data_IF_792866336724
#
_entry.id   IF_792866336724
#
_cell.length_a   1.000
_cell.length_b   1.000
_cell.length_c   1.000
_cell.angle_alpha   90.00
_cell.angle_beta   90.00
_cell.angle_gamma   90.00
#
_symmetry.space_group_name_H-M   'P 1'
#
loop_
_entity.id
_entity.type
_entity.pdbx_description
1 polymer ?
#
# COMPACT_ATOMS: atom_id res chain seq x y z
N UNK A 1 6.25 11.49 13.70
CA UNK A 1 5.55 13.20 13.66
C UNK A 1 4.35 12.54 12.88
N UNK A 2 2.90 12.61 13.01
CA UNK A 2 2.15 12.43 13.01
C UNK A 2 1.90 13.44 11.36
N UNK A 3 1.72 13.21 10.13
CA UNK A 3 1.33 13.79 8.86
C UNK A 3 0.03 13.66 8.06
N UNK A 4 -0.56 12.15 8.08
CA UNK A 4 -1.97 11.33 7.32
C UNK A 4 -2.65 10.99 8.26
N UNK A 5 -4.50 11.55 8.17
CA UNK A 5 -5.19 10.74 9.35
C UNK A 5 -6.19 9.85 7.95
N UNK A 6 -6.35 8.65 7.80
CA UNK A 6 -6.87 7.72 7.31
C UNK A 6 -8.35 7.86 7.82
N UNK A 7 -9.73 8.57 6.95
CA UNK A 7 -10.63 8.05 7.28
C UNK A 7 -11.26 6.96 6.54
N UNK A 8 -11.52 5.64 7.22
CA UNK A 8 -12.26 4.64 7.17
C UNK A 8 -13.68 4.81 6.82
N UNK A 9 -14.43 4.90 5.68
CA UNK A 9 -15.72 5.78 5.73
C UNK A 9 -17.19 4.56 6.29
N UNK A 10 -16.59 3.67 5.71
CA UNK A 10 -17.78 2.24 5.98
C UNK A 10 -17.14 1.07 6.49
N UNK A 11 -17.85 0.29 7.19
CA UNK A 11 -17.45 -1.27 7.74
C UNK A 11 -16.99 -2.05 6.31
N UNK A 12 -17.49 -1.47 5.21
CA UNK A 12 -17.35 -2.06 3.66
C UNK A 12 -16.42 -1.34 2.57
N UNK A 13 -15.81 -0.57 3.45
CA UNK A 13 -14.87 0.43 2.77
C UNK A 13 -13.92 -0.56 1.75
N UNK A 14 -13.24 -0.73 0.68
CA UNK A 14 -12.42 -0.91 -0.51
C UNK A 14 -11.13 -0.71 1.14
N UNK A 15 -10.53 -2.10 0.46
CA UNK A 15 -9.61 -2.37 0.87
C UNK A 15 -8.38 -1.42 -0.26
N UNK A 16 -7.33 -1.34 -0.19
CA UNK A 16 -6.34 -0.41 -0.56
C UNK A 16 -4.64 -1.55 -0.63
N UNK A 17 -4.52 -1.96 0.59
CA UNK A 17 -3.12 -2.45 0.84
C UNK A 17 -3.32 -4.28 0.63
N UNK A 18 -2.36 -4.60 1.70
CA UNK A 18 -2.53 -6.20 2.09
C UNK A 18 -3.63 -6.61 2.86
N UNK A 19 -4.17 -6.04 3.39
CA UNK A 19 -5.16 -6.60 4.26
C UNK A 19 -6.37 -6.48 3.34
N UNK A 20 -7.28 -7.34 3.62
CA UNK A 20 -8.15 -7.88 2.96
C UNK A 20 -9.70 -7.34 3.99
N UNK A 21 -10.84 -7.10 3.51
CA UNK A 21 -11.79 -6.58 4.32
C UNK A 21 -13.36 -7.66 3.67
N UNK A 22 -13.25 -8.42 4.38
CA UNK A 22 -14.65 -8.90 4.63
C UNK A 22 -15.91 -8.48 4.62
N UNK A 23 -16.03 -7.87 5.65
CA UNK A 23 -17.03 -7.22 6.34
C UNK A 23 -18.18 -7.55 5.27
N UNK A 24 -19.33 -7.62 5.17
CA UNK A 24 -20.56 -7.48 4.35
C UNK A 24 -21.53 -5.89 4.51
N UNK A 25 -21.89 -6.09 5.88
CA UNK A 25 -22.70 -5.31 6.74
C UNK A 25 -21.51 -4.16 6.85
N UNK A 26 -22.76 -2.95 6.05
CA UNK A 26 -22.42 -1.46 6.04
C UNK A 26 -22.37 -0.99 7.52
N UNK A 27 -21.61 -0.23 8.14
CA UNK A 27 -21.58 0.83 9.23
C UNK A 27 -21.17 1.79 8.60
N UNK A 28 -21.11 2.91 7.94
CA UNK A 28 -20.80 4.14 7.67
C UNK A 28 -20.77 4.74 9.13
N UNK A 29 -19.32 5.37 9.07
CA UNK A 29 -19.16 6.35 10.60
C UNK A 29 -20.09 7.37 10.66
N UNK A 30 -20.27 7.50 11.94
CA UNK A 30 -21.33 8.88 11.94
C UNK A 30 -20.67 10.20 11.16
N UNK A 31 -22.21 10.63 10.54
CA UNK A 31 -21.30 12.51 10.67
C UNK A 31 -20.79 12.73 11.69
N UNK A 32 -20.87 13.02 13.11
CA UNK A 32 -21.13 13.86 14.12
C UNK A 32 -19.60 12.97 14.11
N UNK A 33 -18.53 11.95 14.14
CA UNK A 33 -17.36 11.18 13.90
C UNK A 33 -16.67 11.76 12.92
N UNK A 34 -17.53 11.49 12.13
CA UNK A 34 -16.32 12.23 10.64
C UNK A 34 -16.14 13.59 10.49
N UNK A 35 -17.12 14.70 11.74
CA UNK A 35 -17.26 16.02 11.71
C UNK A 35 -15.71 16.02 12.61
N UNK A 36 -16.02 15.35 13.88
CA UNK A 36 -14.72 15.33 14.92
C UNK A 36 -13.56 14.89 14.46
N UNK A 37 -13.51 14.10 13.38
CA UNK A 37 -12.40 13.08 12.90
C UNK A 37 -11.62 14.77 11.89
N UNK A 38 -12.51 15.47 10.99
CA UNK A 38 -11.64 16.51 10.26
C UNK A 38 -11.16 17.32 11.11
N UNK A 39 -11.86 18.04 12.01
CA UNK A 39 -11.45 18.77 12.73
C UNK A 39 -10.50 18.16 13.99
N UNK A 40 -9.96 17.11 14.12
CA UNK A 40 -8.90 16.95 14.53
C UNK A 40 -7.43 16.74 13.72
N UNK A 41 -8.02 16.22 12.73
CA UNK A 41 -6.80 16.21 11.49
C UNK A 41 -6.47 17.78 11.32
N UNK A 42 -7.52 18.18 11.34
CA UNK A 42 -7.18 20.30 11.10
C UNK A 42 -6.28 20.59 12.16
N UNK A 43 -6.90 20.59 13.39
CA UNK A 43 -5.56 20.85 14.97
C UNK A 43 -4.44 20.09 14.45
N UNK A 44 -4.21 18.60 14.54
CA UNK A 44 -2.82 18.40 14.38
C UNK A 44 -2.03 18.48 13.04
N UNK A 45 -2.89 19.20 12.23
CA UNK A 45 -2.27 19.90 10.98
C UNK A 45 -2.24 18.56 9.59
N UNK A 46 -2.59 17.44 9.94
CA UNK A 46 -2.88 16.19 9.25
C UNK A 46 -3.39 16.80 7.86
N UNK A 47 -2.59 16.07 6.87
CA UNK A 47 -3.31 15.18 5.13
C UNK A 47 -4.70 14.61 5.65
N UNK A 48 -5.38 14.79 5.10
CA UNK A 48 -6.56 13.07 5.11
C UNK A 48 -7.12 12.88 4.20
N UNK A 49 -7.08 11.00 4.00
CA UNK A 49 -7.28 10.02 2.68
C UNK A 49 -8.82 9.73 3.03
N UNK A 50 -9.98 9.64 2.41
CA UNK A 50 -10.83 9.16 2.71
C UNK A 50 -10.82 7.79 1.87
N UNK A 51 -11.76 6.84 2.58
CA UNK A 51 -11.26 5.26 1.72
C UNK A 51 -12.78 5.00 1.82
N UNK A 52 -13.54 4.95 0.82
CA UNK A 52 -14.99 4.51 0.09
C UNK A 52 -15.54 3.35 0.46
N UNK A 53 -16.55 3.45 0.41
CA UNK A 53 -17.73 1.74 -0.02
C UNK A 53 -17.70 2.18 -1.26
N UNK A 54 -18.33 0.90 -2.01
CA UNK A 54 -19.19 0.98 -3.57
C UNK A 54 -20.67 1.78 -3.60
N UNK A 55 -21.20 2.10 -2.86
CA UNK A 55 -21.86 3.02 -2.73
C UNK A 55 -21.66 4.17 -2.89
N UNK A 56 -23.07 5.17 -3.26
CA UNK A 56 -23.11 6.47 -3.21
C UNK A 56 -23.48 7.32 -2.01
N UNK A 57 -22.85 8.00 -1.31
CA UNK A 57 -22.75 8.45 0.16
C UNK A 57 -23.76 9.17 -0.33
N UNK A 58 -24.86 9.97 0.94
CA UNK A 58 -25.58 10.91 1.04
C UNK A 58 -25.26 12.35 1.11
N UNK A 59 -25.28 13.40 0.53
CA UNK A 59 -25.07 14.50 0.50
C UNK A 59 -24.46 15.26 1.66
N UNK A 60 -25.18 14.70 2.80
CA UNK A 60 -24.72 15.59 4.10
C UNK A 60 -22.89 15.14 4.24
N UNK A 61 -22.87 13.74 3.86
CA UNK A 61 -21.51 12.98 4.10
C UNK A 61 -20.63 14.24 2.95
N UNK A 62 -21.17 13.99 1.70
CA UNK A 62 -20.11 14.94 0.74
C UNK A 62 -19.88 16.10 0.92
N UNK A 63 -20.94 16.90 1.54
CA UNK A 63 -20.65 18.11 2.02
C UNK A 63 -19.81 18.52 2.85
N UNK A 64 -19.55 17.61 4.17
CA UNK A 64 -18.38 17.44 5.04
C UNK A 64 -17.02 17.32 4.97
N UNK A 65 -17.21 16.27 4.02
CA UNK A 65 -15.94 15.30 3.22
C UNK A 65 -15.23 16.61 1.97
N UNK A 66 -16.04 17.54 1.55
CA UNK A 66 -16.18 18.76 0.49
C UNK A 66 -15.31 19.79 1.71
N UNK A 67 -15.51 19.92 3.19
CA UNK A 67 -14.97 21.08 3.48
C UNK A 67 -13.31 21.06 3.53
N UNK A 68 -12.83 20.35 3.07
CA UNK A 68 -11.24 20.14 3.62
C UNK A 68 -10.11 19.69 2.26
N UNK A 69 -9.31 19.95 2.07
CA UNK A 69 -8.39 19.17 0.81
C UNK A 69 -8.34 17.93 1.42
N UNK A 70 -8.55 17.05 0.67
CA UNK A 70 -8.40 15.14 0.96
C UNK A 70 -8.02 14.59 -0.58
N UNK A 71 -7.67 13.36 -0.28
CA UNK A 71 -7.22 12.22 -1.55
C UNK A 71 -8.21 11.47 -0.86
N UNK A 72 -9.04 10.75 -2.07
CA UNK A 72 -10.10 10.01 -2.12
C UNK A 72 -9.87 8.77 -2.81
N UNK A 73 -9.51 7.35 -2.27
CA UNK A 73 -9.27 6.30 -2.70
C UNK A 73 -10.89 5.43 -2.83
N UNK A 74 -11.29 4.98 -3.80
CA UNK A 74 -12.21 4.59 -4.79
C UNK A 74 -12.59 3.16 -4.92
N UNK A 75 -13.10 1.98 -5.08
CA UNK A 75 -13.30 0.90 -5.79
C UNK A 75 -13.39 1.22 -6.80
N UNK A 76 -12.96 0.26 -8.06
CA UNK A 76 -13.76 0.67 -9.66
C UNK A 76 -14.98 0.61 -9.63
N UNK A 77 -15.80 -0.74 -8.99
CA UNK A 77 -17.15 -0.70 -8.64
C UNK A 77 -17.89 0.14 -8.20
N UNK A 78 -17.50 1.83 -8.00
CA UNK A 78 -18.13 2.25 -6.69
C UNK A 78 -19.56 2.98 -8.07
N UNK A 79 -20.63 2.99 -7.42
CA UNK A 79 -22.23 3.45 -7.99
C UNK A 79 -21.69 4.84 -8.52
N UNK A 80 -21.03 5.78 -7.59
CA UNK A 80 -21.00 7.09 -7.64
C UNK A 80 -19.96 7.47 -8.75
N UNK A 81 -20.31 7.32 -9.82
CA UNK A 81 -19.54 7.67 -11.55
C UNK A 81 -18.83 8.67 -11.04
N UNK A 82 -19.44 10.74 -10.85
CA UNK A 82 -18.64 11.50 -10.12
C UNK A 82 -17.60 11.37 -9.69
N UNK A 83 -17.58 10.58 -8.34
CA UNK A 83 -16.62 10.52 -7.53
C UNK A 83 -15.59 9.77 -8.09
N UNK A 84 -16.13 8.40 -8.90
CA UNK A 84 -15.01 7.92 -9.74
C UNK A 84 -14.09 8.71 -10.70
N UNK A 85 -14.72 9.10 -11.37
CA UNK A 85 -14.06 9.90 -12.38
C UNK A 85 -12.96 10.73 -11.66
N UNK A 86 -13.44 11.69 -10.50
CA UNK A 86 -12.28 12.25 -10.13
C UNK A 86 -11.71 11.85 -8.42
N UNK A 87 -11.52 10.33 -8.54
CA UNK A 87 -10.64 9.81 -7.78
C UNK A 87 -9.84 10.28 -7.80
N UNK A 88 -8.36 10.33 -6.38
CA UNK A 88 -6.81 10.20 -6.72
C UNK A 88 -6.39 9.16 -7.01
N UNK A 89 -7.07 7.77 -6.05
CA UNK A 89 -6.86 6.89 -6.53
C UNK A 89 -7.83 5.65 -6.70
N UNK A 90 -8.18 4.64 -7.36
CA UNK A 90 -9.13 3.82 -8.31
C UNK A 90 -8.40 2.29 -7.43
N UNK A 91 -9.27 1.41 -6.68
CA UNK A 91 -8.63 0.39 -6.36
C UNK A 91 -9.94 -0.59 -7.25
N UNK A 92 -8.81 -1.56 -7.70
CA UNK A 92 -9.09 -2.71 -8.55
C UNK A 92 -9.51 -4.12 -7.58
N UNK A 93 -9.92 -5.01 -7.24
CA UNK A 93 -10.33 -6.19 -6.57
C UNK A 93 -9.96 -7.36 -7.05
N UNK A 94 -10.53 -7.13 -8.48
CA UNK A 94 -9.90 -8.92 -9.50
C UNK A 94 -9.94 -7.83 -10.72
N UNK A 95 -8.95 -8.87 -11.61
CA UNK A 95 -8.22 -8.83 -12.86
C UNK A 95 -9.79 -8.47 -14.23
N UNK A 96 -10.47 -8.88 -13.53
CA UNK A 96 -11.59 -8.83 -14.64
C UNK A 96 -12.45 -7.09 -14.61
N UNK A 97 -12.18 -6.47 -13.31
CA UNK A 97 -13.10 -5.19 -13.40
C UNK A 97 -12.08 -4.36 -14.51
N UNK A 98 -10.38 -4.58 -14.02
CA UNK A 98 -9.28 -3.80 -14.88
C UNK A 98 -9.55 -4.12 -16.23
N UNK A 99 -9.63 -4.79 -16.55
CA UNK A 99 -9.59 -5.19 -17.99
C UNK A 99 -11.20 -4.22 -18.66
N UNK A 100 -12.47 -4.18 -18.36
CA UNK A 100 -13.54 -3.59 -18.70
C UNK A 100 -13.44 -1.97 -18.47
N UNK A 101 -12.48 -1.58 -17.25
CA UNK A 101 -12.07 -0.13 -16.57
C UNK A 101 -12.01 0.80 -17.98
N UNK A 102 -11.68 1.82 -17.91
CA UNK A 102 -11.72 2.37 -18.49
C UNK A 102 -10.46 3.64 -17.84
N UNK A 103 -9.64 3.16 -18.41
CA UNK A 103 -8.14 3.80 -17.61
C UNK A 103 -8.07 5.43 -18.43
N UNK A 104 -7.00 6.17 -17.43
CA UNK A 104 -7.10 7.72 -17.67
C UNK A 104 -5.62 7.72 -17.55
N UNK A 105 -5.14 8.38 -18.58
CA UNK A 105 -3.76 8.79 -18.41
C UNK A 105 -3.29 9.54 -17.68
N UNK A 106 -3.80 10.21 -16.43
CA UNK A 106 -3.73 10.74 -15.39
C UNK A 106 -3.74 9.63 -14.02
N UNK A 107 -4.02 8.74 -14.08
CA UNK A 107 -5.04 8.12 -13.10
C UNK A 107 -3.94 7.53 -12.31
N UNK A 108 -3.94 7.09 -11.05
CA UNK A 108 -3.21 6.20 -9.86
C UNK A 108 -4.50 4.85 -9.85
N UNK A 109 -3.92 3.99 -10.28
CA UNK A 109 -4.51 2.55 -9.84
C UNK A 109 -4.05 1.88 -9.01
N UNK A 110 -4.89 1.26 -8.00
CA UNK A 110 -4.03 0.21 -7.29
C UNK A 110 -4.72 -1.72 -7.49
N UNK A 111 -4.09 -2.74 -7.84
CA UNK A 111 -4.53 -3.91 -8.23
C UNK A 111 -4.30 -4.62 -7.09
N UNK A 112 -5.20 -4.84 -6.30
CA UNK A 112 -5.15 -6.21 -5.45
C UNK A 112 -5.57 -6.92 -6.00
N UNK A 113 -4.57 -8.45 -5.65
CA UNK A 113 -4.29 -9.74 -6.23
C UNK A 113 -3.74 -10.39 -5.37
N UNK A 114 -4.08 -11.66 -5.40
CA UNK A 114 -3.38 -12.98 -4.90
C UNK A 114 -2.22 -13.20 -5.68
N UNK A 115 -1.17 -13.69 -5.11
CA UNK A 115 -0.24 -14.37 -5.98
C UNK A 115 -0.22 -15.13 -6.99
N UNK A 116 -1.17 -16.01 -7.11
CA UNK A 116 -2.01 -16.64 -8.10
C UNK A 116 -2.47 -15.87 -9.58
N UNK A 117 -3.40 -15.23 -8.74
CA UNK A 117 -3.79 -14.52 -9.59
C UNK A 117 -3.08 -13.62 -10.59
N UNK A 118 -2.13 -12.68 -10.01
CA UNK A 118 -0.86 -12.04 -10.36
C UNK A 118 -0.16 -12.73 -11.86
N UNK A 119 0.18 -14.26 -10.92
CA UNK A 119 0.90 -15.20 -12.19
C UNK A 119 0.49 -15.70 -13.09
N UNK A 120 -1.07 -15.97 -13.24
CA UNK A 120 -1.87 -16.40 -13.95
C UNK A 120 -2.49 -14.87 -15.23
N UNK A 121 -2.04 -13.60 -14.89
CA UNK A 121 -2.81 -12.28 -15.32
C UNK A 121 -2.15 -11.46 -15.27
N UNK A 122 -0.60 -11.16 -14.93
CA UNK A 122 0.69 -10.23 -15.17
C UNK A 122 0.71 -9.66 -16.99
N UNK A 123 0.26 -10.26 -17.57
CA UNK A 123 0.65 -9.62 -19.17
C UNK A 123 -0.97 -8.67 -19.10
N UNK A 124 -1.63 -8.77 -18.50
CA UNK A 124 -2.60 -7.00 -18.35
C UNK A 124 -2.74 -6.57 -18.05
N UNK A 125 -1.00 -6.20 -17.16
CA UNK A 125 -0.64 -4.91 -16.65
C UNK A 125 0.02 -4.21 -18.49
N UNK A 126 0.29 -5.00 -19.29
CA UNK A 126 1.03 -4.82 -20.50
C UNK A 126 0.10 -3.43 -21.28
N UNK A 127 -1.28 -3.82 -20.69
CA UNK A 127 -2.14 -2.86 -21.88
C UNK A 127 -2.73 -1.59 -21.33
N UNK A 128 -2.51 -1.45 -19.63
CA UNK A 128 -2.47 -0.21 -19.04
C UNK A 128 -1.42 0.36 -18.30
N UNK A 129 -0.15 -0.27 -18.95
CA UNK A 129 0.84 0.32 -17.98
C UNK A 129 1.41 1.81 -19.55
N UNK A 130 1.14 1.31 -20.78
CA UNK A 130 1.24 2.84 -21.29
C UNK A 130 0.41 3.76 -21.53
N UNK A 131 -0.40 3.84 -20.81
CA UNK A 131 -2.10 4.63 -20.66
C UNK A 131 -1.76 5.18 -19.62
N UNK A 132 -1.84 4.52 -18.04
CA UNK A 132 -2.21 5.10 -16.51
C UNK A 132 -0.71 5.95 -16.34
N UNK A 133 -0.93 6.59 -15.63
CA UNK A 133 0.30 7.60 -14.86
C UNK A 133 0.83 6.61 -14.01
N UNK A 134 0.26 5.83 -13.03
CA UNK A 134 0.68 5.36 -12.17
C UNK A 134 0.05 3.90 -11.96
N UNK A 135 0.51 2.64 -11.55
CA UNK A 135 -0.21 0.94 -11.75
C UNK A 135 1.14 0.78 -10.10
N UNK A 136 0.12 0.78 -9.22
CA UNK A 136 0.89 -0.36 -7.74
C UNK A 136 0.07 -1.68 -8.04
N UNK A 137 0.50 -2.33 -7.89
CA UNK A 137 0.29 -3.71 -7.65
C UNK A 137 0.63 -4.63 -6.22
N UNK A 138 -0.69 -5.14 -5.58
CA UNK A 138 -0.49 -5.12 -4.27
C UNK A 138 -0.49 -6.51 -3.91
N UNK A 139 -0.21 -7.51 -3.62
CA UNK A 139 -0.26 -8.97 -3.33
C UNK A 139 -0.65 -9.20 -1.81
N UNK A 140 -1.85 -9.76 -1.78
CA UNK A 140 -2.90 -9.93 -0.05
C UNK A 140 -2.30 -11.47 0.11
N UNK A 141 -1.48 -12.00 -0.38
CA UNK A 141 -1.15 -13.00 0.34
C UNK A 141 0.46 -13.49 0.33
N UNK A 142 0.45 -12.25 0.35
CA UNK A 142 2.32 -12.34 0.35
C UNK A 142 2.97 -13.71 1.72
N UNK A 143 2.32 -13.81 2.95
CA UNK A 143 2.75 -14.26 3.94
C UNK A 143 2.87 -15.57 3.83
N UNK A 144 2.48 -16.22 2.52
CA UNK A 144 2.03 -17.35 2.21
C UNK A 144 3.31 -18.12 0.92
N UNK A 145 3.69 -17.32 0.24
CA UNK A 145 4.51 -17.43 -0.63
C UNK A 145 6.03 -18.79 -0.04
N UNK A 146 6.34 -19.76 -0.65
CA UNK A 146 6.91 -20.44 -0.57
C UNK A 146 7.92 -20.33 -2.11
N UNK A 147 9.30 -21.52 -2.05
CA UNK A 147 10.47 -21.52 -2.73
C UNK A 147 10.07 -21.31 -4.47
N UNK A 148 8.98 -22.29 -4.69
CA UNK A 148 8.31 -22.28 -5.96
C UNK A 148 7.74 -20.58 -6.61
N UNK A 149 6.97 -20.42 -5.65
CA UNK A 149 6.56 -18.70 -5.95
C UNK A 149 7.72 -17.98 -5.96
N UNK A 150 8.89 -17.79 -5.20
CA UNK A 150 10.01 -16.68 -5.38
C UNK A 150 10.44 -16.95 -7.15
N UNK A 151 10.52 -18.44 -7.58
CA UNK A 151 11.14 -18.62 -8.93
C UNK A 151 10.01 -18.01 -9.68
N UNK A 152 9.07 -18.63 -9.81
CA UNK A 152 7.90 -17.92 -10.19
C UNK A 152 8.30 -16.08 -10.66
N UNK A 153 7.82 -16.22 -9.25
CA UNK A 153 7.69 -14.20 -9.30
C UNK A 153 8.63 -13.78 -10.07
N UNK A 154 10.28 -14.11 -9.37
CA UNK A 154 10.99 -13.56 -10.75
C UNK A 154 10.91 -13.69 -11.81
N UNK A 155 10.78 -14.71 -12.64
CA UNK A 155 10.12 -15.27 -13.91
C UNK A 155 9.22 -13.40 -14.19
N UNK A 156 8.32 -13.82 -13.54
CA UNK A 156 7.66 -12.72 -13.76
C UNK A 156 7.53 -11.03 -14.06
N UNK A 157 8.56 -10.61 -12.72
CA UNK A 157 9.65 -9.35 -12.91
C UNK A 157 10.54 -9.00 -13.65
N UNK A 158 11.29 -10.23 -14.22
CA UNK A 158 11.99 -10.04 -15.45
C UNK A 158 11.24 -9.90 -17.10
N UNK A 159 9.87 -10.63 -16.60
CA UNK A 159 9.07 -10.47 -18.32
C UNK A 159 8.56 -9.05 -17.98
N UNK A 160 7.84 -8.49 -16.85
CA UNK A 160 7.33 -7.34 -16.98
C UNK A 160 8.57 -6.14 -17.21
N UNK A 161 9.60 -6.40 -16.79
CA UNK A 161 10.68 -5.41 -16.65
C UNK A 161 11.41 -5.16 -18.14
N UNK A 162 10.99 -6.49 -18.48
CA UNK A 162 11.09 -6.45 -20.35
C UNK A 162 10.45 -5.15 -21.14
N UNK A 163 9.03 -5.46 -20.91
CA UNK A 163 8.04 -4.72 -21.16
C UNK A 163 8.72 -2.87 -20.23
N UNK A 164 8.59 -2.66 -20.09
CA UNK A 164 8.95 -1.43 -18.79
C UNK A 164 10.32 -0.85 -19.90
N UNK A 165 11.05 -1.66 -20.29
CA UNK A 165 12.42 -1.15 -21.05
C UNK A 165 12.03 -0.66 -22.79
N UNK A 166 11.30 -1.33 -23.08
CA UNK A 166 10.98 -1.06 -24.38
C UNK A 166 9.77 0.63 -24.18
N UNK A 167 9.24 0.26 -22.90
CA UNK A 167 8.47 1.81 -23.21
C UNK A 167 8.84 3.05 -22.97
N UNK A 168 10.21 2.42 -22.29
CA UNK A 168 11.29 3.71 -21.73
C UNK A 168 12.24 4.13 -23.03
N UNK A 169 12.36 3.34 -23.67
CA UNK A 169 12.46 3.12 -25.36
C UNK A 169 12.14 4.02 -26.48
N UNK A 170 10.71 4.06 -26.10
CA UNK A 170 9.67 4.68 -27.07
C UNK A 170 9.60 6.17 -26.16
N UNK A 171 10.11 6.07 -25.75
CA UNK A 171 9.74 7.19 -24.68
C UNK A 171 8.95 7.93 -23.68
N UNK A 172 8.29 6.50 -23.02
CA UNK A 172 7.16 7.06 -22.26
C UNK A 172 8.00 6.57 -20.60
N UNK A 173 7.21 6.47 -19.63
CA UNK A 173 8.13 6.75 -18.50
C UNK A 173 6.99 6.37 -17.67
N UNK A 174 6.42 4.81 -17.50
CA UNK A 174 5.45 4.06 -16.64
C UNK A 174 5.72 4.15 -15.47
N UNK A 175 5.03 4.20 -14.14
CA UNK A 175 5.15 3.89 -12.67
C UNK A 175 4.56 2.68 -12.82
N UNK A 176 5.11 1.50 -12.21
CA UNK A 176 5.13 0.07 -11.71
C UNK A 176 5.48 0.28 -10.65
N UNK A 177 5.00 -0.07 -9.36
CA UNK A 177 5.65 -0.02 -8.43
C UNK A 177 6.80 -1.34 -8.06
N UNK A 178 6.30 -2.34 -8.79
CA UNK A 178 7.37 -3.23 -8.23
C UNK A 178 8.50 -3.20 -9.27
N UNK A 179 8.72 -2.07 -9.86
CA UNK A 179 9.94 -2.06 -10.96
C UNK A 179 10.66 -0.70 -10.98
N UNK A 180 9.64 0.29 -10.92
CA UNK A 180 10.48 1.40 -11.21
C UNK A 180 10.70 2.64 -9.90
N UNK A 181 9.79 2.10 -8.60
CA UNK A 181 9.97 2.84 -7.54
C UNK A 181 11.41 2.73 -6.31
N UNK A 182 11.73 1.26 -6.77
CA UNK A 182 13.39 1.20 -6.57
C UNK A 182 13.96 2.18 -7.01
N UNK A 183 13.98 2.60 -8.51
CA UNK A 183 14.86 3.05 -9.69
C UNK A 183 14.82 4.34 -8.76
N UNK A 184 13.71 5.27 -8.54
CA UNK A 184 13.33 6.79 -8.34
C UNK A 184 13.85 7.00 -6.98
N UNK A 185 13.50 6.17 -5.93
CA UNK A 185 13.91 6.52 -4.50
C UNK A 185 15.15 6.65 -4.01
N UNK A 186 15.71 7.04 -2.88
CA UNK A 186 16.76 7.43 -2.17
C UNK A 186 16.92 7.15 -0.63
N UNK A 187 15.03 7.13 -0.19
CA UNK A 187 15.46 6.03 1.16
C UNK A 187 14.05 5.67 1.15
N UNK A 188 13.93 5.06 2.66
CA UNK A 188 12.41 4.03 2.70
C UNK A 188 10.83 4.99 2.31
N UNK A 189 10.41 4.17 1.53
CA UNK A 189 8.92 4.68 1.39
C UNK A 189 7.92 3.89 1.56
N UNK A 190 7.61 3.77 2.81
CA UNK A 190 7.33 2.30 3.73
C UNK A 190 5.89 3.74 3.92
N UNK A 191 4.74 2.83 4.52
CA UNK A 191 3.31 3.83 4.87
C UNK A 191 3.44 4.59 6.32
N UNK A 192 4.90 4.06 7.42
CA UNK A 192 4.61 4.53 8.59
C UNK A 192 3.33 4.28 9.29
N UNK A 193 2.34 3.39 9.20
CA UNK A 193 1.58 3.25 10.04
C UNK A 193 1.80 2.90 11.48
N UNK A 194 0.88 4.17 12.08
CA UNK A 194 1.64 4.01 13.95
C UNK A 194 2.36 5.35 14.48
N UNK A 195 3.41 6.08 13.20
CA UNK A 195 4.28 6.83 13.31
C UNK A 195 4.00 7.99 12.51
N UNK A 196 3.76 8.17 11.18
CA UNK A 196 3.11 9.16 10.43
C UNK A 196 1.78 8.89 9.97
N UNK A 197 1.52 7.82 9.70
CA UNK A 197 0.02 7.67 9.83
C UNK A 197 -1.08 6.87 10.73
N UNK A 198 -2.23 7.37 10.57
CA UNK A 198 -3.20 6.65 11.68
C UNK A 198 -4.93 6.79 10.68
N UNK A 199 -5.22 5.95 11.83
CA UNK A 199 -6.83 5.17 10.66
C UNK A 199 -7.84 5.92 11.74
N UNK A 200 -8.69 6.65 11.25
CA UNK A 200 -9.57 6.81 11.89
C UNK A 200 -11.09 5.65 11.57
N UNK A 201 -11.77 4.69 12.15
CA UNK A 201 -12.67 4.09 11.68
C UNK A 201 -14.47 4.61 12.18
N UNK A 202 -15.30 3.72 11.51
CA UNK A 202 -16.30 3.96 11.67
C UNK A 202 -16.93 3.49 12.94
N UNK A 203 -16.28 2.87 14.14
CA UNK A 203 -16.68 3.16 15.36
C UNK A 203 -16.27 4.17 16.18
N UNK A 204 -15.64 5.47 15.60
CA UNK A 204 -14.94 6.39 16.22
C UNK A 204 -13.94 6.26 16.74
N UNK A 205 -13.37 4.99 16.53
CA UNK A 205 -12.58 5.14 17.06
C UNK A 205 -10.71 4.94 16.36
N UNK A 206 -9.24 5.22 16.95
CA UNK A 206 -8.15 5.40 16.09
C UNK A 206 -7.34 3.95 16.22
N UNK A 207 -7.14 3.39 15.22
CA UNK A 207 -6.17 2.63 15.28
C UNK A 207 -4.90 2.83 13.94
N UNK A 208 -3.62 1.62 14.33
CA UNK A 208 -2.84 1.89 13.41
C UNK A 208 -2.96 2.19 12.06
N UNK A 209 -3.25 1.39 11.35
CA UNK A 209 -3.96 1.25 9.97
C UNK A 209 -5.37 0.74 9.58
N UNK A 210 -5.91 0.22 8.63
CA UNK A 210 -7.21 -0.01 8.79
C UNK A 210 -7.47 -1.61 8.82
N UNK A 211 -5.95 -2.07 8.80
CA UNK A 211 -5.36 -3.92 9.10
C UNK A 211 -6.47 -4.21 10.15
N UNK A 212 -5.98 -3.51 11.28
CA UNK A 212 -5.75 -3.30 12.90
C UNK A 212 -7.57 -3.10 13.24
N UNK A 213 -8.32 -2.69 12.58
CA UNK A 213 -9.93 -2.36 12.96
C UNK A 213 -10.52 -3.64 12.23
N UNK A 214 -10.24 -4.38 10.92
CA UNK A 214 -10.77 -5.31 9.71
C UNK A 214 -10.20 -6.39 10.29
N UNK A 215 -9.47 -6.72 11.28
CA UNK A 215 -8.52 -7.81 11.28
C UNK A 215 -10.26 -8.67 12.35
N UNK A 216 -10.39 -9.91 12.40
CA UNK A 216 -11.08 -10.73 13.50
C UNK A 216 -10.93 -10.35 15.35
N UNK A 217 -12.19 -9.59 15.71
CA UNK A 217 -11.86 -9.56 17.36
C UNK A 217 -11.09 -11.08 18.38
N UNK A 218 -10.93 -12.18 17.32
CA UNK A 218 -10.84 -13.40 18.15
C UNK A 218 -9.10 -13.62 17.46
N UNK A 219 -8.35 -12.99 16.61
CA UNK A 219 -7.16 -13.55 15.90
C UNK A 219 -6.40 -12.83 17.31
N UNK A 220 -5.28 -13.32 17.52
CA UNK A 220 -4.00 -13.46 18.41
C UNK A 220 -3.19 -13.85 17.94
N UNK A 221 -2.35 -12.38 17.68
CA UNK A 221 -0.73 -12.72 16.95
C UNK A 221 0.26 -13.02 18.22
N UNK A 222 -0.01 -13.59 19.25
CA UNK A 222 1.01 -14.11 19.93
C UNK A 222 1.35 -12.41 21.04
N UNK A 223 1.01 -10.96 20.56
CA UNK A 223 1.02 -10.29 21.46
C UNK A 223 -0.46 -9.68 22.35
N UNK A 224 -1.07 -10.42 21.85
CA UNK A 224 -2.65 -10.28 22.45
C UNK A 224 -3.44 -9.91 21.08
N UNK A 225 -4.37 -9.49 21.21
CA UNK A 225 -5.63 -9.31 20.50
C UNK A 225 -5.11 -8.33 19.16
N UNK A 226 -5.41 -8.64 18.06
CA UNK A 226 -5.03 -8.70 16.44
C UNK A 226 -5.19 -7.16 16.10
N UNK A 227 -6.72 -7.22 16.83
CA UNK A 227 -7.67 -5.58 17.19
C UNK A 227 -7.08 -4.62 18.00
N UNK A 228 -6.69 -3.91 17.79
CA UNK A 228 -7.01 -2.98 18.90
C UNK A 228 -7.24 -1.41 19.00
N UNK A 229 -7.61 -1.05 19.02
CA UNK A 229 -8.06 0.75 19.28
C UNK A 229 -6.08 1.71 19.72
N UNK A 230 -5.63 2.52 18.96
CA UNK A 230 -4.62 3.42 20.14
C UNK A 230 -5.79 4.69 20.26
N UNK A 231 -6.82 4.85 20.59
CA UNK A 231 -7.46 5.99 21.07
C UNK A 231 -8.80 6.43 20.37
N UNK A 232 -9.17 7.54 20.98
CA UNK A 232 -10.36 7.66 20.41
C UNK A 232 -11.05 9.34 20.25
N UNK A 233 -11.66 9.50 19.49
CA UNK A 233 -11.88 11.05 19.24
C UNK A 233 -12.42 11.92 20.29
N UNK A 234 -12.44 11.20 21.80
CA UNK A 234 -12.87 11.94 22.90
C UNK A 234 -11.36 12.40 23.81
N UNK A 235 -11.14 10.96 24.23
CA UNK A 235 -9.88 10.93 24.93
C UNK A 235 -8.11 11.37 24.19
N UNK A 236 -8.57 11.38 22.42
CA UNK A 236 -7.70 11.32 21.77
C UNK A 236 -6.45 10.30 21.42
N UNK A 237 -5.17 10.62 21.22
CA UNK A 237 -4.64 8.96 20.56
C UNK A 237 -3.75 8.44 22.03
N UNK A 238 -3.82 7.21 21.78
CA UNK A 238 -3.17 6.72 23.19
C UNK A 238 -1.99 4.94 22.63
N UNK A 239 -1.53 5.91 21.85
CA UNK A 239 -0.28 4.96 21.31
C UNK A 239 0.69 4.20 22.22
N UNK A 240 0.71 2.85 22.50
CA UNK A 240 2.16 2.33 23.21
C UNK A 240 2.68 1.95 22.76
N UNK A 241 3.60 2.03 23.38
CA UNK A 241 4.95 1.87 22.46
C UNK A 241 5.52 2.37 21.45
N UNK A 242 4.90 3.77 20.89
CA UNK A 242 5.41 4.50 20.08
C UNK A 242 6.64 4.20 18.75
N UNK A 243 7.70 3.89 19.49
CA UNK A 243 8.93 3.44 19.27
C UNK A 243 9.09 2.76 18.20
N UNK A 244 8.13 1.25 18.79
CA UNK A 244 8.22 0.05 17.57
C UNK A 244 7.52 0.38 15.98
N UNK A 245 6.60 1.50 16.02
CA UNK A 245 6.62 1.91 14.44
C UNK A 245 7.04 2.40 14.09
N UNK A 246 8.52 3.21 14.52
CA UNK A 246 9.82 4.19 14.09
C UNK A 246 10.78 3.17 13.34
N UNK A 247 11.24 3.74 12.31
CA UNK A 247 12.27 3.09 11.52
C UNK A 247 13.19 2.49 11.87
N UNK A 248 13.70 3.70 13.04
CA UNK A 248 15.06 3.82 13.35
C UNK A 248 15.12 2.96 14.63
N UNK A 249 13.52 1.92 14.95
CA UNK A 249 13.80 1.22 15.57
C UNK A 249 13.33 -0.49 15.14
N UNK A 250 13.37 -0.44 13.81
CA UNK A 250 13.38 -1.59 12.78
C UNK A 250 14.76 -2.12 12.58
N UNK A 251 15.40 -3.04 13.24
CA UNK A 251 17.30 -3.28 13.55
C UNK A 251 17.47 -4.15 11.77
N UNK A 252 16.71 -4.83 11.06
CA UNK A 252 16.77 -4.66 9.86
C UNK A 252 16.32 -3.76 9.07
N UNK A 253 14.80 -3.47 8.93
CA UNK A 253 14.79 -2.34 7.96
C UNK A 253 15.60 -1.26 7.44
N UNK A 254 15.87 -0.86 9.17
CA UNK A 254 16.91 0.85 8.85
C UNK A 254 18.03 0.89 8.26
N UNK A 255 18.62 -0.51 7.86
CA UNK A 255 19.52 -0.69 7.44
C UNK A 255 19.55 -1.46 5.94
N UNK A 256 18.46 -1.58 5.66
CA UNK A 256 17.79 -2.21 4.16
C UNK A 256 17.76 -1.17 3.33
N UNK A 257 18.41 -1.24 1.87
CA UNK A 257 18.01 -0.33 0.63
C UNK A 257 16.97 -0.64 -0.29
N UNK A 258 15.89 -1.58 0.12
CA UNK A 258 14.88 -2.18 -1.00
C UNK A 258 13.84 -1.09 -0.66
N UNK A 259 13.67 0.27 -1.30
CA UNK A 259 13.22 1.69 -0.16
C UNK A 259 11.58 1.57 -0.87
N UNK A 260 11.49 0.47 -1.71
CA UNK A 260 9.99 0.37 -2.25
C UNK A 260 9.50 -0.13 -1.05
N UNK A 261 9.98 -1.13 -0.81
CA UNK A 261 9.24 -1.93 0.41
C UNK A 261 8.34 -1.06 1.08
N UNK A 262 7.48 -1.60 1.47
CA UNK A 262 6.12 -1.24 2.49
C UNK A 262 6.21 -1.10 3.92
N UNK A 263 7.11 -1.90 3.91
CA UNK A 263 7.55 -2.65 5.73
C UNK A 263 6.48 -2.94 6.41
N UNK A 264 5.24 -3.57 6.16
CA UNK A 264 3.99 -3.85 7.27
C UNK A 264 3.99 -4.04 8.22
N UNK A 265 3.84 -3.40 8.68
CA UNK A 265 3.59 -3.33 10.49
C UNK A 265 2.54 -4.22 10.99
N UNK A 266 1.59 -4.57 9.86
CA UNK A 266 0.59 -5.33 10.47
C UNK A 266 0.83 -7.02 9.94
N UNK A 267 1.49 -7.23 8.74
CA UNK A 267 2.04 -8.68 8.49
C UNK A 267 3.33 -8.54 8.92
N UNK A 268 4.23 -7.62 9.72
CA UNK A 268 4.77 -8.01 10.25
C UNK A 268 4.16 -9.19 11.57
N UNK A 269 3.24 -8.32 11.98
CA UNK A 269 2.33 -8.85 13.45
C UNK A 269 2.23 -10.15 13.46
N UNK A 270 1.58 -9.90 11.61
CA UNK A 270 0.82 -11.36 11.91
C UNK A 270 1.91 -12.59 11.49
N UNK A 271 2.83 -12.65 10.96
CA UNK A 271 3.82 -13.36 10.52
C UNK A 271 4.79 -13.41 11.65
N UNK A 272 5.16 -12.96 12.19
CA UNK A 272 6.47 -12.81 13.34
C UNK A 272 6.42 -12.43 14.50
N UNK A 273 4.77 -12.33 15.33
CA UNK A 273 4.21 -11.66 16.45
C UNK A 273 5.54 -10.58 17.12
N UNK A 274 5.99 -9.92 15.72
CA UNK A 274 6.35 -8.32 16.26
C UNK A 274 6.13 -7.43 15.57
N UNK A 275 6.07 -5.61 15.94
CA UNK A 275 5.48 -4.63 14.77
C UNK A 275 6.45 -4.24 13.92
N UNK A 276 7.83 -4.57 14.52
CA UNK A 276 8.64 -3.66 13.91
C UNK A 276 10.12 -4.94 13.75
N UNK A 277 9.57 -6.26 12.81
CA UNK A 277 10.47 -7.08 12.40
C UNK A 277 9.71 -8.10 11.03
N UNK A 278 10.06 -7.76 10.40
CA UNK A 278 9.53 -8.55 8.96
C UNK A 278 9.45 -10.29 8.51
N UNK A 279 8.29 -10.54 8.43
CA UNK A 279 8.83 -12.25 7.83
C UNK A 279 9.47 -11.82 6.89
N UNK A 280 10.06 -13.33 6.68
CA UNK A 280 10.85 -14.13 5.49
C UNK A 280 10.21 -13.39 4.49
N UNK A 281 9.48 -13.72 3.13
CA UNK A 281 8.26 -13.87 2.76
C UNK A 281 8.45 -12.21 2.22
N UNK A 282 8.36 -11.20 2.98
CA UNK A 282 8.10 -10.11 2.48
C UNK A 282 9.17 -9.34 2.20
N UNK A 283 10.45 -9.82 3.05
CA UNK A 283 11.45 -9.70 2.71
C UNK A 283 12.38 -10.18 0.97
N UNK A 284 12.10 -11.37 1.28
CA UNK A 284 12.51 -12.33 -0.49
C UNK A 284 11.99 -11.41 -1.44
N UNK A 285 10.61 -11.33 -1.38
CA UNK A 285 9.35 -10.83 -2.39
C UNK A 285 10.24 -8.96 -2.64
N UNK A 286 10.50 -8.59 -1.84
CA UNK A 286 10.86 -6.73 -1.82
C UNK A 286 12.67 -7.29 -2.40
N UNK A 287 13.10 -7.59 -1.91
CA UNK A 287 14.65 -7.62 -2.97
C UNK A 287 14.50 -8.01 -4.23
N UNK A 288 13.69 -9.26 -4.75
CA UNK A 288 13.45 -9.92 -5.58
C UNK A 288 13.35 -8.27 -6.76
N UNK A 289 12.39 -7.72 -5.93
CA UNK A 289 11.77 -6.44 -6.58
C UNK A 289 12.86 -5.64 -7.11
N UNK A 290 13.87 -5.40 -6.03
CA UNK A 290 14.83 -4.57 -5.94
C UNK A 290 15.68 -5.04 -6.85
N UNK A 291 16.01 -6.53 -7.28
CA UNK A 291 17.18 -6.98 -7.73
C UNK A 291 16.60 -7.04 -9.42
N UNK A 292 15.38 -7.09 -9.63
CA UNK A 292 14.78 -6.77 -10.92
C UNK A 292 14.93 -5.32 -11.16
N UNK A 293 14.57 -4.16 -10.27
CA UNK A 293 14.54 -3.02 -10.62
C UNK A 293 16.14 -2.39 -11.19
N UNK A 294 17.20 -3.05 -10.53
CA UNK A 294 18.62 -2.97 -10.80
C UNK A 294 19.39 -3.30 -12.15
N UNK A 295 18.33 -4.13 -12.77
CA UNK A 295 18.32 -4.67 -13.85
C UNK A 295 17.90 -4.10 -14.83
N UNK A 296 16.97 -3.66 -14.32
CA UNK A 296 15.54 -2.90 -15.08
C UNK A 296 16.82 -1.45 -15.52
N UNK A 297 17.04 -0.65 -14.18
CA UNK A 297 17.43 0.35 -15.03
C UNK A 297 19.57 0.13 -15.51
N UNK A 298 19.96 -0.65 -15.37
CA UNK A 298 21.32 -0.81 -15.92
C UNK A 298 20.71 -1.43 -17.75
N UNK A 299 19.43 -1.77 -17.90
CA UNK A 299 19.29 -1.98 -19.65
C UNK A 299 18.80 -0.54 -20.41
N UNK A 300 17.39 -0.06 -19.21
CA UNK A 300 17.19 1.18 -20.29
C UNK A 300 18.43 2.23 -20.04
N UNK A 301 19.44 2.02 -19.56
CA UNK A 301 20.66 3.19 -19.54
C UNK A 301 21.53 2.62 -20.89
N UNK A 302 20.95 1.63 -21.37
CA UNK A 302 21.83 1.08 -22.85
C UNK A 302 21.34 1.62 -23.88
N UNK A 303 20.33 2.43 -24.13
CA UNK A 303 19.83 3.35 -25.05
C UNK A 303 19.49 4.73 -24.58
N UNK A 304 19.49 5.23 -23.39
CA UNK A 304 20.01 6.67 -22.94
C UNK A 304 20.40 6.85 -21.73
N UNK A 305 20.73 8.50 -21.47
CA UNK A 305 20.87 8.81 -20.27
C UNK A 305 19.73 8.97 -18.80
N UNK A 306 19.37 7.63 -18.40
CA UNK A 306 18.00 7.73 -17.75
C UNK A 306 18.50 7.61 -16.02
N UNK A 307 18.33 8.56 -15.18
CA UNK A 307 18.12 8.33 -13.69
C UNK A 307 19.69 8.70 -13.36
N UNK A 308 20.41 9.23 -14.38
CA UNK A 308 21.96 9.17 -13.86
C UNK A 308 22.69 9.01 -12.56
N UNK A 309 22.15 9.70 -11.66
CA UNK A 309 22.56 10.21 -10.30
C UNK A 309 21.60 8.63 -9.60
N UNK A 310 20.95 7.60 -9.73
CA UNK A 310 20.23 6.89 -8.90
C UNK A 310 21.51 5.43 -9.24
N UNK A 311 21.78 4.82 -8.37
CA UNK A 311 22.67 3.82 -8.07
C UNK A 311 21.55 2.70 -6.74
N UNK A 312 22.25 1.28 -7.94
CA UNK A 312 21.28 0.50 -7.00
C UNK A 312 22.38 -1.18 -6.96
N UNK A 313 23.06 -1.19 -5.62
CA UNK A 313 24.82 -1.63 -5.54
C UNK A 313 23.81 -3.28 -5.79
N UNK A 314 24.56 -3.66 -5.95
CA UNK A 314 24.69 -5.44 -5.72
C UNK A 314 24.78 -5.93 -4.69
N UNK A 315 23.97 -6.96 -4.28
CA UNK A 315 23.88 -7.70 -2.92
C UNK A 315 24.00 -9.09 -3.37
N UNK A 316 24.35 -9.68 -2.29
CA UNK A 316 24.53 -11.23 -2.27
C UNK A 316 23.20 -11.92 -1.19
N UNK A 317 22.20 -11.22 -0.74
CA UNK A 317 21.61 -12.15 0.04
C UNK A 317 19.77 -11.24 -0.57
N UNK A 318 18.70 -11.97 -0.14
CA UNK A 318 17.62 -11.63 -0.48
C UNK A 318 16.12 -11.70 0.92
N UNK A 319 17.15 -12.32 2.15
CA UNK A 319 16.11 -11.66 3.33
C UNK A 319 17.47 -11.26 3.90
N UNK A 320 17.41 -10.02 4.44
CA UNK A 320 18.29 -9.17 5.38
C UNK A 320 18.98 -9.91 6.84
N UNK A 321 17.62 -10.63 7.48
CA UNK A 321 18.11 -11.76 8.33
C UNK A 321 19.12 -12.09 8.56
N UNK A 322 19.04 -13.25 7.11
CA UNK A 322 20.46 -14.30 6.66
C UNK A 322 22.24 -13.39 7.26
N UNK A 323 22.04 -11.93 6.88
CA UNK A 323 23.23 -11.15 6.87
C UNK A 323 23.55 -10.10 8.30
N UNK A 324 21.80 -10.32 9.04
CA UNK A 324 21.61 -9.39 10.09
C UNK A 324 23.42 -9.03 11.54
N UNK A 325 24.37 -10.29 11.23
CA UNK A 325 25.70 -10.16 11.75
C UNK A 325 26.81 -9.09 11.44
N UNK A 326 26.18 -8.59 9.99
CA UNK A 326 27.10 -7.57 9.12
C UNK A 326 26.58 -5.98 9.40
N UNK A 327 25.37 -6.09 10.12
CA UNK A 327 24.69 -4.48 10.29
C UNK A 327 25.41 -4.21 11.48
#
# INVERSE_FOLDING_TARGET
MLQYLIIQLDDTSTSYCHYSNDKKESRLISVENLKKGILFAMKENLMIQFVYPNFELSQEYKDAINTIDHSDIVPSDCEDEKLKDNADIIIFNNWKELESYKINENGIYVIRTSKSELFENHLSLNKVLPIAKRINVVITDIDSFDENDFEKYKMILSSLSKEIEKLYVEGKTPQLNLLTDRMMLDKMNNCNAGDENITLAPDGKFYVCPAFYLTDENEDYGLGKSKFSIGDLENGLDVKNPQLYKLSYAPICRNCDAYQCKRCVYLNRKTTYELNTPGHEQCVVSHLERNESRKLLANIRKHGMFLPNKEIEEISYLDPFDVRKEW
#
